data_IF_300612671449
#
_entry.id   IF_300612671449
#
_cell.length_a   1.000
_cell.length_b   1.000
_cell.length_c   1.000
_cell.angle_alpha   90.00
_cell.angle_beta   90.00
_cell.angle_gamma   90.00
#
_symmetry.space_group_name_H-M   'P 1'
#
loop_
_entity.id
_entity.type
_entity.pdbx_description
1 polymer ?
#
# COMPACT_ATOMS: atom_id res chain seq x y z
N UNK A 1 -3.41 -23.25 -18.92
CA UNK A 1 -3.91 -24.71 -19.75
C UNK A 1 -5.28 -24.06 -20.32
N UNK A 2 -5.55 -24.77 -21.24
CA UNK A 2 -6.92 -25.00 -22.16
C UNK A 2 -7.91 -25.56 -22.09
N UNK A 3 -8.85 -25.52 -21.74
CA UNK A 3 -10.30 -26.18 -20.94
C UNK A 3 -11.38 -25.94 -21.96
N UNK A 4 -11.98 -27.14 -21.89
CA UNK A 4 -13.58 -27.15 -22.69
C UNK A 4 -14.63 -26.97 -21.85
N UNK A 5 -15.47 -26.17 -22.07
CA UNK A 5 -16.55 -25.78 -21.28
C UNK A 5 -17.76 -27.13 -21.52
N UNK A 6 -18.00 -28.02 -20.62
CA UNK A 6 -18.61 -29.21 -20.67
C UNK A 6 -20.07 -28.98 -20.88
N UNK A 7 -20.66 -27.99 -21.34
CA UNK A 7 -21.73 -27.53 -21.54
C UNK A 7 -22.10 -27.24 -23.12
N UNK A 8 -20.93 -25.87 -23.38
CA UNK A 8 -21.22 -25.34 -24.84
C UNK A 8 -20.04 -25.70 -25.62
N UNK A 9 -19.27 -26.64 -25.32
CA UNK A 9 -17.74 -26.90 -26.46
C UNK A 9 -17.11 -25.57 -25.97
N UNK A 10 -16.87 -24.40 -25.88
CA UNK A 10 -16.22 -23.23 -26.09
C UNK A 10 -14.84 -23.47 -24.92
N UNK A 11 -14.08 -23.14 -25.87
CA UNK A 11 -12.61 -23.31 -25.20
C UNK A 11 -12.13 -22.16 -24.78
N UNK A 12 -11.80 -22.14 -23.29
CA UNK A 12 -11.57 -20.89 -22.31
C UNK A 12 -9.54 -21.72 -21.64
N UNK A 13 -9.35 -20.37 -21.40
CA UNK A 13 -7.67 -19.97 -20.65
C UNK A 13 -8.16 -20.59 -19.49
N UNK A 14 -7.39 -21.71 -18.61
CA UNK A 14 -7.21 -22.02 -17.54
C UNK A 14 -6.24 -21.61 -17.05
N UNK A 15 -5.83 -20.56 -15.55
CA UNK A 15 -5.33 -19.87 -15.21
C UNK A 15 -5.02 -20.68 -13.63
N UNK A 16 -3.93 -20.69 -13.15
CA UNK A 16 -3.83 -21.27 -11.90
C UNK A 16 -3.82 -20.31 -10.96
N UNK A 17 -4.65 -20.50 -9.19
CA UNK A 17 -4.80 -19.71 -8.32
C UNK A 17 -3.66 -19.15 -7.93
N UNK A 18 -3.53 -17.92 -7.79
CA UNK A 18 -2.25 -16.99 -6.85
C UNK A 18 -3.02 -17.12 -5.58
N UNK A 19 -2.15 -17.70 -4.79
CA UNK A 19 -1.91 -17.76 -3.68
C UNK A 19 -1.09 -17.14 -2.57
N UNK A 20 -0.48 -16.43 -2.63
CA UNK A 20 0.68 -15.77 -1.54
C UNK A 20 1.07 -16.16 -0.45
N UNK A 21 2.06 -16.07 -0.22
CA UNK A 21 2.71 -16.99 1.15
C UNK A 21 2.65 -15.64 2.39
N UNK A 22 2.11 -14.28 1.70
CA UNK A 22 1.97 -13.13 2.39
C UNK A 22 1.98 -11.99 1.58
N UNK A 23 0.93 -11.04 2.01
CA UNK A 23 0.49 -10.02 1.40
C UNK A 23 0.87 -8.87 2.98
N UNK A 24 1.44 -7.77 2.23
CA UNK A 24 1.71 -6.43 2.82
C UNK A 24 0.58 -5.32 2.10
N UNK A 25 -0.13 -4.57 2.80
CA UNK A 25 -1.11 -4.31 2.28
C UNK A 25 -1.60 -2.55 3.25
N UNK A 26 -1.11 -1.40 2.41
CA UNK A 26 -1.37 -0.15 3.25
C UNK A 26 -2.74 0.06 3.16
N UNK A 27 -3.25 0.76 4.17
CA UNK A 27 -4.38 1.30 4.32
C UNK A 27 -4.54 2.50 4.98
N UNK A 28 -5.84 3.09 4.75
CA UNK A 28 -5.53 4.66 5.60
C UNK A 28 -6.03 4.27 7.34
N UNK A 29 -6.88 3.50 7.45
CA UNK A 29 -7.26 3.37 8.60
C UNK A 29 -7.47 2.10 9.10
N UNK A 30 -6.87 1.66 10.08
CA UNK A 30 -7.27 0.13 10.84
C UNK A 30 -7.07 0.19 12.32
N UNK A 31 -8.45 -1.01 12.80
CA UNK A 31 -8.13 -0.93 14.18
C UNK A 31 -7.02 -2.05 14.56
N UNK A 32 -6.83 -2.42 15.87
CA UNK A 32 -5.96 -3.08 16.44
C UNK A 32 -5.82 -4.38 16.17
N UNK A 33 -6.94 -4.63 15.67
CA UNK A 33 -7.48 -6.42 15.25
C UNK A 33 -7.14 -6.74 14.05
N UNK A 34 -7.23 -5.12 12.93
CA UNK A 34 -7.27 -5.64 11.31
C UNK A 34 -8.08 -4.95 10.87
N UNK A 35 -9.14 -4.64 11.20
CA UNK A 35 -10.71 -4.18 10.25
C UNK A 35 -9.50 -2.71 9.56
N UNK A 36 -10.10 -3.11 8.69
CA UNK A 36 -9.75 -2.14 7.86
C UNK A 36 -10.51 -1.25 6.59
N UNK A 37 -10.60 0.30 6.96
CA UNK A 37 -11.16 1.34 5.80
C UNK A 37 -10.15 1.80 4.93
N UNK A 38 -10.83 1.26 3.99
CA UNK A 38 -10.11 1.92 2.71
C UNK A 38 -11.08 2.57 2.03
N UNK A 39 -10.57 4.19 1.58
CA UNK A 39 -10.68 5.47 0.77
C UNK A 39 -10.40 5.33 -0.47
N UNK A 40 -11.34 5.85 -1.65
CA UNK A 40 -10.80 5.24 -2.95
C UNK A 40 -10.71 4.27 -3.69
N UNK A 41 -9.38 3.91 -4.27
CA UNK A 41 -9.48 2.74 -4.90
C UNK A 41 -8.53 2.05 -4.10
N UNK A 42 -9.41 0.77 -4.26
CA UNK A 42 -8.40 -0.62 -3.90
C UNK A 42 -8.00 -1.56 -4.41
N UNK A 43 -7.44 -1.67 -5.89
CA UNK A 43 -7.30 -1.98 -7.26
C UNK A 43 -6.67 -3.71 -7.10
N UNK A 44 -6.37 -4.29 -6.05
CA UNK A 44 -6.36 -5.77 -5.79
C UNK A 44 -6.19 -6.45 -4.27
N UNK A 45 -6.02 -5.19 -3.66
CA UNK A 45 -5.99 -5.65 -2.03
C UNK A 45 -6.80 -6.21 -1.66
N UNK A 46 -8.62 -6.46 -1.67
CA UNK A 46 -9.55 -7.03 -1.35
C UNK A 46 -9.48 -8.38 -1.63
N UNK A 47 -8.66 -8.74 -3.15
CA UNK A 47 -8.85 -10.11 -3.65
C UNK A 47 -7.40 -10.74 -2.86
N UNK A 48 -5.99 -9.93 -2.87
CA UNK A 48 -5.16 -10.07 -2.33
C UNK A 48 -4.80 -10.78 -0.64
N UNK A 49 -5.78 -9.74 -0.29
CA UNK A 49 -5.95 -10.17 1.49
C UNK A 49 -6.50 -11.47 1.67
N UNK A 50 -7.40 -11.73 0.94
CA UNK A 50 -8.20 -13.03 1.07
C UNK A 50 -7.62 -14.31 0.27
N UNK A 51 -6.62 -14.20 -0.88
CA UNK A 51 -5.65 -14.75 -1.06
C UNK A 51 -4.17 -15.58 -0.90
N UNK A 52 -4.20 -14.47 0.27
CA UNK A 52 -2.53 -14.70 0.60
C UNK A 52 -2.82 -15.63 2.15
N UNK A 53 -2.00 -16.80 2.48
CA UNK A 53 -1.89 -17.10 3.78
C UNK A 53 -1.83 -16.26 5.27
N UNK A 54 -0.96 -15.49 5.11
CA UNK A 54 -0.86 -14.36 5.67
C UNK A 54 -1.01 -12.57 5.61
N UNK A 55 -1.57 -11.90 6.31
CA UNK A 55 -1.64 -10.69 6.04
C UNK A 55 -1.24 -9.59 6.96
N UNK A 56 -0.52 -8.83 6.32
CA UNK A 56 0.50 -7.72 7.61
C UNK A 56 -0.22 -6.55 6.52
N UNK A 57 -1.13 -5.60 7.82
CA UNK A 57 -1.29 -4.84 7.29
C UNK A 57 -0.80 -3.43 7.89
N UNK A 58 0.12 -2.59 7.13
CA UNK A 58 0.10 -1.01 7.10
C UNK A 58 -0.91 -0.12 7.42
N UNK A 59 -0.95 0.84 7.78
CA UNK A 59 -1.82 2.12 8.19
C UNK A 59 -1.40 3.07 8.48
N UNK A 60 -2.11 4.18 7.58
CA UNK A 60 -1.75 5.85 8.12
C UNK A 60 -2.11 6.19 9.53
N UNK A 61 -3.29 5.16 10.08
CA UNK A 61 -3.55 5.83 11.46
C UNK A 61 -4.40 4.45 12.28
N UNK A 62 -3.88 4.26 13.42
CA UNK A 62 -5.10 3.24 14.11
C UNK A 62 -5.68 3.98 14.65
N UNK A 63 -7.20 3.47 14.45
CA UNK A 63 -8.49 4.04 15.04
C UNK A 63 -9.33 3.04 16.35
N UNK A 64 -9.71 3.74 17.26
CA UNK A 64 -10.56 2.90 17.91
C UNK A 64 -11.78 2.26 17.02
N UNK A 65 -11.74 0.36 17.49
CA UNK A 65 -12.97 -0.02 16.80
C UNK A 65 -14.59 0.26 16.79
N UNK A 66 -14.48 0.94 18.02
CA UNK A 66 -16.08 2.24 17.96
C UNK A 66 -16.20 2.45 16.43
N UNK A 67 -14.66 3.69 15.68
CA UNK A 67 -15.15 4.36 15.18
C UNK A 67 -15.44 3.39 13.60
N UNK A 68 -15.09 2.11 13.92
CA UNK A 68 -14.66 1.46 12.71
C UNK A 68 -16.26 0.70 12.50
N UNK A 69 -16.97 -0.04 13.84
CA UNK A 69 -18.16 -0.15 14.31
C UNK A 69 -19.72 0.75 13.74
N UNK A 70 -19.26 2.23 13.75
CA UNK A 70 -20.23 3.49 13.45
C UNK A 70 -20.38 2.75 12.14
N UNK A 71 -19.30 2.88 10.93
CA UNK A 71 -19.65 2.39 9.78
C UNK A 71 -19.10 0.97 8.99
N UNK A 72 -19.61 0.04 9.26
CA UNK A 72 -19.35 -1.48 9.29
C UNK A 72 -19.49 -1.96 8.00
N UNK A 73 -19.92 -0.97 7.24
CA UNK A 73 -20.11 -1.49 5.37
C UNK A 73 -18.97 -0.72 5.31
N UNK A 74 -17.86 -0.11 5.78
CA UNK A 74 -16.84 0.33 4.78
C UNK A 74 -15.77 -0.34 5.38
N UNK A 75 -16.17 -1.50 6.23
CA UNK A 75 -14.89 -2.38 6.30
C UNK A 75 -14.61 -3.32 5.03
N UNK A 76 -13.46 -2.90 4.28
CA UNK A 76 -13.12 -3.95 3.10
C UNK A 76 -12.47 -4.57 3.50
N UNK A 77 -10.90 -5.20 4.33
CA UNK A 77 -10.49 -6.09 5.01
C UNK A 77 -11.20 -5.86 6.39
N UNK A 78 -11.42 -7.26 6.55
CA UNK A 78 -12.08 -7.69 7.86
C UNK A 78 -10.75 -8.03 9.25
N UNK A 79 -11.12 -7.88 10.26
CA UNK A 79 -10.00 -8.69 11.47
C UNK A 79 -9.45 -10.13 11.00
N UNK A 80 -10.43 -11.26 10.55
CA UNK A 80 -10.17 -12.59 10.75
C UNK A 80 -9.50 -12.94 9.62
N UNK A 81 -9.58 -12.44 8.68
CA UNK A 81 -8.00 -12.56 7.37
C UNK A 81 -6.76 -11.97 8.08
N UNK A 82 -6.54 -11.05 8.87
CA UNK A 82 -5.36 -10.26 9.21
C UNK A 82 -4.80 -10.67 10.49
N UNK A 83 -3.38 -10.73 10.08
CA UNK A 83 -2.59 -11.63 11.17
C UNK A 83 -1.39 -10.50 11.82
N UNK A 84 -1.15 -9.06 11.48
CA UNK A 84 -0.51 -8.16 11.86
C UNK A 84 -0.87 -6.80 11.39
N UNK A 85 -1.16 -5.91 12.18
CA UNK A 85 -1.90 -4.40 12.07
C UNK A 85 0.11 -3.43 12.28
N UNK A 86 0.14 -2.68 11.49
CA UNK A 86 1.56 -1.67 12.08
C UNK A 86 0.97 -0.38 11.83
N UNK A 87 1.07 0.40 12.76
CA UNK A 87 0.76 2.28 12.29
C UNK A 87 2.23 2.39 11.59
N UNK A 88 1.93 3.09 10.37
CA UNK A 88 3.13 3.13 9.54
C UNK A 88 2.76 5.19 9.01
N UNK A 89 2.61 6.19 9.55
CA UNK A 89 2.10 7.26 8.63
C UNK A 89 3.23 7.77 7.61
N UNK A 90 2.19 8.20 6.28
CA UNK A 90 2.88 8.33 5.03
C UNK A 90 3.72 6.97 4.50
N UNK A 91 2.76 5.52 5.01
CA UNK A 91 4.05 4.10 4.43
C UNK A 91 3.71 4.02 2.97
N UNK A 92 2.32 4.92 2.35
CA UNK A 92 2.75 4.77 0.81
C UNK A 92 3.61 5.57 0.07
N UNK A 93 4.55 6.44 0.91
CA UNK A 93 5.74 7.32 -0.02
C UNK A 93 6.46 6.31 -0.67
N UNK A 94 6.70 6.36 -1.50
CA UNK A 94 6.70 7.47 -2.42
C UNK A 94 5.52 8.37 -3.86
N UNK A 95 4.59 6.96 -3.16
CA UNK A 95 3.41 6.45 -4.08
C UNK A 95 2.39 7.36 -3.31
N UNK A 96 1.30 7.20 -4.19
CA UNK A 96 -0.10 8.39 -3.92
C UNK A 96 -0.92 7.43 -2.08
N UNK A 97 -1.20 8.18 -1.78
CA UNK A 97 -2.36 8.04 -0.68
C UNK A 97 -3.63 8.57 -0.71
N UNK A 98 -4.45 7.97 -1.55
CA UNK A 98 -6.09 8.67 -1.83
C UNK A 98 -6.02 9.68 -0.67
N UNK A 99 -6.96 10.32 -0.69
CA UNK A 99 -6.97 11.71 0.28
C UNK A 99 -6.77 11.61 1.63
N UNK A 100 -5.21 11.63 1.55
CA UNK A 100 -4.21 11.83 2.21
C UNK A 100 -2.85 12.55 2.14
N UNK A 101 -2.12 12.33 1.02
CA UNK A 101 -1.00 12.72 0.41
C UNK A 101 -0.96 12.18 -0.92
N UNK A 102 -0.23 13.07 -1.89
CA UNK A 102 0.56 13.19 -3.78
C UNK A 102 1.08 11.95 -3.48
N UNK A 103 1.75 11.61 -4.81
CA UNK A 103 2.89 10.98 -5.12
C UNK A 103 3.99 12.10 -4.88
N UNK A 104 5.66 11.39 -4.66
CA UNK A 104 6.13 12.45 -4.51
C UNK A 104 7.42 11.95 -6.03
N UNK A 105 6.54 12.80 -7.12
CA UNK A 105 6.74 12.70 -8.23
C UNK A 105 8.66 12.83 -8.81
N UNK A 106 9.42 13.71 -8.22
CA UNK A 106 10.60 13.95 -8.45
C UNK A 106 11.37 13.08 -7.51
N UNK A 107 11.21 11.94 -6.68
CA UNK A 107 11.90 10.82 -6.21
C UNK A 107 11.18 9.77 -6.78
N UNK A 108 9.86 9.62 -7.43
CA UNK A 108 9.96 8.67 -8.40
C UNK A 108 11.22 8.77 -8.97
N UNK A 109 10.79 9.75 -10.12
CA UNK A 109 11.81 10.36 -11.36
C UNK A 109 13.54 9.71 -10.80
N UNK A 110 14.23 10.01 -9.68
CA UNK A 110 15.14 10.00 -9.21
C UNK A 110 15.41 8.44 -9.16
N UNK A 111 14.74 7.77 -8.53
CA UNK A 111 14.55 5.85 -8.66
C UNK A 111 14.73 5.27 -9.82
N UNK A 112 13.80 5.86 -10.86
CA UNK A 112 13.62 5.46 -11.87
C UNK A 112 14.98 5.44 -13.26
N UNK A 113 15.44 7.15 -12.79
CA UNK A 113 16.73 7.39 -13.04
C UNK A 113 17.63 6.33 -13.02
N UNK A 114 18.40 5.98 -11.15
CA UNK A 114 19.08 5.07 -10.94
C UNK A 114 18.68 3.67 -11.75
N UNK A 115 17.99 2.82 -11.40
CA UNK A 115 17.41 1.89 -11.84
C UNK A 115 18.10 1.11 -12.98
N UNK A 116 18.58 2.48 -14.06
CA UNK A 116 19.34 2.00 -15.32
C UNK A 116 20.27 1.71 -15.20
N UNK A 117 21.11 2.13 -14.02
CA UNK A 117 22.61 1.81 -14.09
C UNK A 117 22.86 0.57 -12.54
N UNK A 118 23.54 -0.22 -12.52
CA UNK A 118 23.54 -1.15 -11.54
C UNK A 118 23.95 -0.26 -10.48
N UNK A 119 25.09 0.42 -10.40
CA UNK A 119 26.17 0.66 -9.22
C UNK A 119 25.32 2.33 -8.85
N UNK A 120 24.66 3.02 -9.66
CA UNK A 120 24.16 4.22 -9.39
C UNK A 120 22.33 3.76 -8.40
N UNK A 121 21.83 2.32 -8.92
CA UNK A 121 21.07 1.98 -8.09
C UNK A 121 20.95 1.13 -6.64
N UNK A 122 22.52 0.47 -6.99
CA UNK A 122 23.05 0.51 -5.10
C UNK A 122 23.30 1.39 -4.25
N UNK A 123 23.95 2.82 -5.20
CA UNK A 123 23.81 3.62 -4.59
C UNK A 123 22.51 4.18 -3.45
N UNK A 124 22.05 4.17 -4.53
CA UNK A 124 20.58 4.81 -4.40
C UNK A 124 19.54 3.66 -2.89
N UNK A 125 19.76 2.78 -3.17
CA UNK A 125 19.22 1.25 -2.25
C UNK A 125 20.03 1.90 -0.82
N UNK A 126 21.28 2.09 -1.03
CA UNK A 126 21.82 2.17 0.11
C UNK A 126 21.67 2.93 0.98
N UNK A 127 21.83 4.54 0.45
CA UNK A 127 21.16 6.09 0.65
C UNK A 127 19.96 5.82 1.57
N UNK A 128 18.91 5.58 1.05
CA UNK A 128 17.72 5.24 1.33
C UNK A 128 16.79 4.03 1.71
N UNK A 129 17.71 2.86 1.98
CA UNK A 129 16.93 2.06 2.64
C UNK A 129 18.06 0.88 3.14
N UNK A 130 19.22 1.23 2.44
CA UNK A 130 20.56 0.03 4.47
C UNK A 130 20.64 0.50 4.79
N UNK A 131 21.18 2.31 4.82
CA UNK A 131 21.93 3.12 5.63
C UNK A 131 21.11 4.02 6.56
N UNK A 132 19.73 3.05 6.86
CA UNK A 132 18.63 4.11 7.26
C UNK A 132 18.44 3.39 8.77
N UNK A 133 18.16 3.53 9.77
CA UNK A 133 17.78 3.24 10.98
C UNK A 133 16.41 2.90 11.41
N UNK A 134 15.45 3.71 10.46
CA UNK A 134 14.00 4.22 10.39
C UNK A 134 13.44 4.33 9.30
N UNK A 135 11.98 4.35 9.21
CA UNK A 135 11.17 5.02 8.03
C UNK A 135 11.38 6.34 8.07
N UNK A 136 11.14 6.78 9.39
CA UNK A 136 11.60 7.87 9.62
C UNK A 136 12.70 9.08 9.09
N UNK A 137 13.44 8.11 9.14
CA UNK A 137 15.28 8.53 8.94
C UNK A 137 14.69 8.59 7.00
N UNK A 138 14.52 7.30 6.78
CA UNK A 138 13.93 7.87 4.94
C UNK A 138 13.31 9.09 4.62
N UNK A 139 12.28 9.11 5.20
CA UNK A 139 11.06 10.64 4.92
C UNK A 139 12.16 11.84 4.99
N UNK A 140 13.13 11.57 6.14
CA UNK A 140 13.57 12.87 6.79
C UNK A 140 14.77 13.08 5.55
N UNK A 141 15.20 12.18 4.93
CA UNK A 141 16.53 11.90 3.83
C UNK A 141 15.43 12.95 2.09
N UNK A 142 14.30 12.51 2.15
CA UNK A 142 13.26 12.60 0.96
C UNK A 142 12.46 13.97 1.55
N UNK A 143 13.18 15.07 2.43
CA UNK A 143 12.65 16.09 2.51
C UNK A 143 11.94 16.26 3.88
N UNK A 144 11.63 15.40 4.35
CA UNK A 144 11.12 15.37 5.68
C UNK A 144 9.48 15.69 5.96
N UNK A 145 9.27 16.52 6.93
CA UNK A 145 8.20 17.03 7.10
C UNK A 145 7.65 18.11 6.21
N UNK A 146 8.34 19.06 5.61
CA UNK A 146 8.03 19.83 4.69
C UNK A 146 7.57 19.39 3.54
N UNK A 147 8.37 18.77 2.82
CA UNK A 147 7.94 17.97 1.56
C UNK A 147 6.79 17.11 1.83
N UNK A 148 6.40 16.53 2.61
CA UNK A 148 4.94 15.76 3.30
C UNK A 148 3.73 16.88 3.01
N UNK A 149 4.48 17.73 3.69
CA UNK A 149 2.89 18.82 3.97
C UNK A 149 2.71 19.36 2.28
N UNK A 150 3.86 19.55 1.70
CA UNK A 150 3.45 19.76 0.49
C UNK A 150 2.55 18.74 -0.39
N UNK A 151 3.18 17.70 -0.13
CA UNK A 151 2.40 16.40 -0.94
C UNK A 151 0.66 16.36 -0.43
N UNK A 152 0.41 16.64 0.80
CA UNK A 152 -0.98 16.48 0.97
C UNK A 152 -1.42 18.02 0.75
N UNK A 153 -0.74 18.97 0.38
CA UNK A 153 -1.64 19.94 0.13
C UNK A 153 -2.36 19.76 -1.06
N UNK A 154 -0.95 19.18 -2.22
CA UNK A 154 -1.09 18.77 -3.31
C UNK A 154 -2.90 17.75 -4.10
N UNK A 155 -2.54 16.77 -2.88
CA UNK A 155 -3.55 15.75 -2.97
C UNK A 155 -5.30 16.47 -2.97
N UNK A 156 -4.71 17.56 -1.51
CA UNK A 156 -5.92 18.48 -1.58
C UNK A 156 -6.53 19.28 -2.22
N UNK A 157 -5.49 19.72 -3.33
CA UNK A 157 -5.66 20.54 -4.29
C UNK A 157 -5.78 22.35 -3.70
N UNK A 158 -5.32 22.41 -2.58
CA UNK A 158 -6.12 23.52 -1.65
C UNK A 158 -5.19 24.99 -2.23
N UNK A 159 -4.31 24.60 -3.24
CA UNK A 159 -3.72 26.32 -3.95
C UNK A 159 -3.80 25.52 -5.56
N UNK A 160 -5.19 25.53 -6.38
CA UNK A 160 -5.27 25.76 -7.17
C UNK A 160 -6.24 26.46 -7.56
#
# INVERSE_FOLDING_TARGET
KVIECPFTGKKFVALPAVWPDVAVIHVHESDIYGNCHIRGISVSDLELARAAKRVIITAERLVDSYAIRINPTRTVIPFYIVDAVVEVPFGSYPGNMVYEYFSDEEHLEQWLKAEKDPDEFQRFVDKYIYNVSSFEEYLELCGGIKKLKELRKLEALVDR
#
